data_IF_485878802390
#
_entry.id   IF_485878802390
#
_cell.length_a   1.000
_cell.length_b   1.000
_cell.length_c   1.000
_cell.angle_alpha   90.00
_cell.angle_beta   90.00
_cell.angle_gamma   90.00
#
_symmetry.space_group_name_H-M   'P 1'
#
loop_
_entity.id
_entity.type
_entity.pdbx_description
1 polymer ?
#
# COMPACT_ATOMS: atom_id res chain seq x y z
N UNK A 1 17.80 -23.04 6.76
CA UNK A 1 17.74 -22.08 5.68
C UNK A 1 16.50 -21.41 6.26
N UNK A 2 16.07 -19.82 6.21
CA UNK A 2 15.12 -19.23 6.61
C UNK A 2 13.66 -19.42 5.63
N UNK A 3 13.52 -20.26 4.50
CA UNK A 3 12.91 -20.84 3.58
C UNK A 3 12.34 -21.88 4.09
N UNK A 4 13.08 -23.11 4.28
CA UNK A 4 12.47 -24.26 5.84
C UNK A 4 12.27 -23.71 7.24
N UNK A 5 12.36 -22.68 7.90
CA UNK A 5 11.68 -22.41 8.75
C UNK A 5 10.59 -21.44 8.42
N UNK A 6 10.25 -20.81 7.35
CA UNK A 6 8.45 -19.98 6.99
C UNK A 6 7.81 -20.98 6.54
N UNK A 7 8.37 -22.14 5.87
CA UNK A 7 7.50 -23.71 5.39
C UNK A 7 7.15 -24.13 6.78
N UNK A 8 8.01 -24.55 7.35
CA UNK A 8 7.60 -25.36 8.76
C UNK A 8 6.80 -24.45 9.47
N UNK A 9 6.73 -22.93 9.32
CA UNK A 9 6.41 -22.27 9.94
C UNK A 9 4.89 -22.08 9.55
N UNK A 10 4.36 -22.25 8.40
CA UNK A 10 2.91 -21.89 7.49
C UNK A 10 2.22 -23.39 7.69
N UNK A 11 3.16 -24.54 7.96
CA UNK A 11 2.91 -25.80 7.98
C UNK A 11 1.95 -25.79 9.43
N UNK A 12 2.96 -25.37 10.87
CA UNK A 12 2.23 -25.35 12.08
C UNK A 12 1.12 -24.65 11.81
N UNK A 13 1.11 -23.33 11.43
CA UNK A 13 -0.17 -22.31 11.33
C UNK A 13 -1.09 -22.91 10.97
N UNK A 14 -1.13 -23.67 9.65
CA UNK A 14 -2.61 -24.54 9.18
C UNK A 14 -2.72 -25.81 10.57
N UNK A 15 -2.12 -26.30 10.82
CA UNK A 15 -2.38 -27.63 12.12
C UNK A 15 -2.67 -26.69 13.21
N UNK A 16 -2.83 -25.82 13.21
CA UNK A 16 -3.42 -25.21 14.49
C UNK A 16 -4.57 -24.37 13.89
N UNK A 17 -5.33 -24.75 12.86
CA UNK A 17 -6.60 -24.62 12.09
C UNK A 17 -6.48 -23.21 11.26
N UNK A 18 -5.63 -22.73 11.00
CA UNK A 18 -5.68 -21.07 10.21
C UNK A 18 -5.64 -21.84 8.93
N UNK A 19 -6.03 -21.04 8.34
CA UNK A 19 -6.18 -21.27 6.46
C UNK A 19 -4.93 -20.31 5.80
N UNK A 20 -4.11 -19.42 6.73
CA UNK A 20 -3.16 -18.99 6.46
C UNK A 20 -2.22 -17.94 6.83
N UNK A 21 -1.39 -17.31 6.67
CA UNK A 21 -0.50 -16.05 7.32
C UNK A 21 -0.37 -15.14 6.13
N UNK A 22 -0.70 -14.12 6.62
CA UNK A 22 -0.27 -12.35 6.06
C UNK A 22 0.76 -12.11 6.50
N UNK A 23 1.66 -11.59 6.30
CA UNK A 23 3.13 -11.33 6.47
C UNK A 23 2.78 -9.72 5.65
N UNK A 24 2.59 -8.43 6.23
CA UNK A 24 2.73 -6.95 5.45
C UNK A 24 4.27 -6.32 5.85
N UNK A 25 5.24 -5.82 4.73
CA UNK A 25 6.11 -4.89 5.11
C UNK A 25 6.10 -3.56 4.47
N UNK A 26 5.57 -2.55 5.43
CA UNK A 26 4.86 -1.22 5.04
C UNK A 26 6.11 -0.27 4.59
N UNK A 27 6.40 0.67 4.05
CA UNK A 27 7.60 2.21 4.25
C UNK A 27 8.74 1.12 3.88
N UNK A 28 8.62 0.54 2.77
CA UNK A 28 9.56 -0.26 2.48
C UNK A 28 10.77 0.14 1.45
N UNK A 29 10.11 1.48 1.34
CA UNK A 29 10.96 2.84 0.52
C UNK A 29 12.35 2.99 1.34
N UNK A 30 12.00 3.03 2.99
CA UNK A 30 13.41 3.27 3.93
C UNK A 30 14.34 2.56 3.39
N UNK A 31 14.63 1.36 2.48
CA UNK A 31 15.96 0.98 1.98
C UNK A 31 16.67 1.89 1.25
N UNK A 32 15.66 2.58 0.75
CA UNK A 32 16.72 3.99 -0.04
C UNK A 32 17.49 4.59 0.39
N UNK A 33 17.40 4.61 2.21
CA UNK A 33 17.98 5.67 2.89
C UNK A 33 19.18 5.19 2.70
N UNK A 34 20.26 6.33 2.00
CA UNK A 34 21.42 5.92 1.87
C UNK A 34 22.32 7.18 3.19
N UNK A 35 21.59 8.21 4.01
CA UNK A 35 22.04 9.44 4.71
C UNK A 35 22.48 9.05 5.83
N UNK A 36 23.32 8.94 6.46
CA UNK A 36 24.18 8.86 7.98
C UNK A 36 23.34 10.28 8.30
N UNK A 37 22.38 10.83 8.32
CA UNK A 37 21.89 11.95 9.36
C UNK A 37 20.53 11.75 10.02
N UNK A 38 19.74 11.14 9.35
CA UNK A 38 18.14 10.27 9.76
C UNK A 38 18.00 9.56 10.34
N UNK A 39 17.27 9.38 11.28
CA UNK A 39 17.09 9.00 12.28
C UNK A 39 16.27 7.39 11.92
N UNK A 40 16.01 7.25 10.89
CA UNK A 40 15.76 6.13 9.81
C UNK A 40 17.49 5.13 9.96
N UNK A 41 17.12 3.78 9.64
CA UNK A 41 18.11 2.85 9.45
C UNK A 41 18.67 3.02 7.93
N UNK A 42 20.09 3.05 7.83
CA UNK A 42 20.71 3.18 7.02
C UNK A 42 20.85 2.16 6.17
N UNK A 43 20.62 2.07 4.88
CA UNK A 43 20.98 1.07 3.70
C UNK A 43 22.06 0.98 3.14
N UNK A 44 23.08 0.28 3.48
CA UNK A 44 24.57 -0.29 2.31
C UNK A 44 23.74 -1.01 0.82
N UNK A 45 24.18 -0.39 0.11
CA UNK A 45 24.29 -1.01 -1.23
C UNK A 45 24.00 -2.77 -1.15
N UNK A 46 24.86 -3.24 -0.33
CA UNK A 46 24.69 -4.99 0.35
C UNK A 46 23.89 -5.35 0.70
N UNK A 47 22.95 -4.45 2.00
CA UNK A 47 21.79 -4.94 3.02
C UNK A 47 20.41 -4.48 2.05
N UNK A 48 20.56 -3.65 0.71
CA UNK A 48 19.68 -3.45 0.18
C UNK A 48 19.14 -4.69 -0.98
N UNK A 49 20.46 -5.15 -1.89
CA UNK A 49 20.53 -6.11 -2.74
C UNK A 49 20.23 -7.71 -2.22
N UNK A 50 20.52 -7.94 -0.73
CA UNK A 50 20.01 -8.75 0.06
C UNK A 50 18.98 -8.99 0.40
N UNK A 51 18.02 -7.54 0.39
CA UNK A 51 16.52 -7.60 0.84
C UNK A 51 15.95 -8.06 -0.28
N UNK A 52 16.00 -6.92 -1.60
CA UNK A 52 15.50 -7.31 -2.75
C UNK A 52 16.15 -9.27 -3.61
N UNK A 53 17.00 -9.53 -3.05
CA UNK A 53 17.19 -10.82 -3.24
C UNK A 53 16.20 -12.08 -2.60
N UNK A 54 16.18 -11.54 -1.46
CA UNK A 54 14.97 -12.43 -0.15
C UNK A 54 13.30 -12.29 -0.85
N UNK A 55 13.15 -11.34 -1.80
CA UNK A 55 11.48 -10.74 -2.52
C UNK A 55 11.88 -11.42 -3.56
N UNK A 56 13.03 -11.73 -4.28
CA UNK A 56 13.24 -12.38 -5.59
C UNK A 56 12.77 -13.72 -4.99
N UNK A 57 13.47 -14.13 -4.44
CA UNK A 57 13.40 -15.59 -3.35
C UNK A 57 11.85 -16.18 -3.03
N UNK A 58 11.45 -15.56 -2.45
CA UNK A 58 10.05 -15.52 -2.52
C UNK A 58 8.63 -15.93 -3.38
N UNK A 59 9.36 -14.68 -4.41
CA UNK A 59 8.57 -14.77 -5.78
C UNK A 59 8.86 -16.35 -6.65
N UNK A 60 10.06 -16.46 -6.67
CA UNK A 60 10.61 -17.96 -7.36
C UNK A 60 9.67 -19.11 -6.23
N UNK A 61 9.57 -18.66 -5.58
CA UNK A 61 9.16 -20.18 -4.56
C UNK A 61 7.68 -20.08 -3.89
N UNK A 62 6.85 -19.24 -4.77
CA UNK A 62 5.31 -18.82 -3.96
C UNK A 62 4.56 -20.30 -4.39
N UNK A 63 4.81 -21.11 -5.22
CA UNK A 63 4.09 -22.69 -5.32
C UNK A 63 4.41 -23.59 -4.11
N UNK A 64 5.16 -23.27 -3.48
CA UNK A 64 5.73 -24.09 -2.24
C UNK A 64 5.71 -23.11 -0.94
N UNK A 65 5.19 -21.29 -0.91
CA UNK A 65 4.67 -21.31 0.12
C UNK A 65 2.87 -21.20 0.58
N UNK A 66 2.23 -22.43 -0.12
CA UNK A 66 1.05 -22.35 0.33
C UNK A 66 0.42 -21.74 1.61
N UNK A 67 -0.68 -20.38 1.33
CA UNK A 67 -1.40 -20.14 2.34
C UNK A 67 -0.54 -18.66 2.98
N UNK A 68 0.63 -18.66 2.36
CA UNK A 68 1.54 -17.09 2.51
C UNK A 68 0.67 -16.30 1.84
N UNK A 69 0.36 -14.88 2.46
CA UNK A 69 0.02 -13.91 1.70
C UNK A 69 1.09 -12.67 2.00
N UNK A 70 1.94 -12.37 1.23
CA UNK A 70 3.49 -11.69 1.21
C UNK A 70 2.81 -10.42 0.77
N UNK A 71 2.94 -9.09 1.55
CA UNK A 71 2.58 -7.60 0.95
C UNK A 71 3.83 -6.81 1.19
N UNK A 72 4.12 -6.42 0.34
CA UNK A 72 5.35 -4.78 0.64
C UNK A 72 4.61 -3.67 0.03
N UNK A 73 4.25 -2.42 1.07
CA UNK A 73 4.14 -1.55 0.95
C UNK A 73 5.51 -0.19 0.09
N UNK A 74 5.26 0.49 -0.46
CA UNK A 74 6.62 0.98 -0.86
C UNK A 74 5.91 2.65 -1.39
N UNK A 75 6.99 3.64 -1.24
CA UNK A 75 6.68 4.49 -2.04
C UNK A 75 7.06 4.70 -3.79
N UNK A 76 6.57 5.50 -4.37
CA UNK A 76 6.94 5.63 -5.75
C UNK A 76 8.45 5.45 -6.23
N UNK A 77 9.21 5.96 -5.31
CA UNK A 77 10.94 6.21 -5.40
C UNK A 77 11.43 5.15 -5.40
N UNK A 78 10.71 3.68 -4.40
CA UNK A 78 11.14 2.35 -4.83
C UNK A 78 10.91 2.02 -6.11
N UNK A 79 10.12 2.26 -7.15
CA UNK A 79 10.43 1.73 -8.45
C UNK A 79 10.75 2.65 -9.59
N UNK A 80 11.01 4.21 -9.24
CA UNK A 80 11.75 5.01 -10.20
C UNK A 80 13.15 5.56 -10.33
N UNK A 81 13.29 5.43 -8.89
CA UNK A 81 15.35 5.45 -8.56
C UNK A 81 15.84 4.01 -9.67
N UNK A 82 16.57 4.53 -10.17
CA UNK A 82 17.43 3.43 -10.93
C UNK A 82 18.73 3.23 -10.55
N UNK A 83 19.16 3.83 -9.40
CA UNK A 83 20.76 3.53 -8.94
C UNK A 83 20.31 2.50 -7.41
N UNK A 84 19.03 2.86 -6.63
CA UNK A 84 18.89 2.30 -5.18
C UNK A 84 18.02 1.85 -5.44
N UNK A 85 16.42 1.87 -6.27
CA UNK A 85 15.33 1.57 -6.16
C UNK A 85 15.70 0.08 -6.91
N UNK A 86 14.09 -0.77 -7.10
CA UNK A 86 14.11 -1.97 -7.55
C UNK A 86 14.55 -2.56 -9.21
N UNK A 87 14.79 -1.20 -9.92
CA UNK A 87 15.28 -1.40 -11.23
C UNK A 87 16.57 -1.59 -11.05
N UNK A 88 17.69 -1.28 -10.02
CA UNK A 88 18.84 -1.49 -9.59
C UNK A 88 19.04 -2.94 -9.36
N UNK A 89 18.00 -3.84 -9.47
CA UNK A 89 18.34 -5.30 -9.19
C UNK A 89 17.79 -5.94 -10.21
N UNK A 90 18.55 -6.06 -11.08
CA UNK A 90 17.75 -6.70 -12.19
C UNK A 90 17.28 -8.25 -12.54
N UNK A 91 17.51 -9.16 -11.05
CA UNK A 91 16.64 -10.35 -11.08
C UNK A 91 15.69 -10.21 -10.34
N UNK A 92 15.22 -9.36 -9.60
CA UNK A 92 13.95 -8.73 -9.17
C UNK A 92 12.97 -8.21 -10.36
N UNK A 93 13.61 -7.13 -10.91
CA UNK A 93 13.16 -6.15 -11.69
C UNK A 93 12.41 -6.50 -13.06
N UNK A 94 13.14 -7.80 -13.61
CA UNK A 94 12.67 -8.74 -14.53
C UNK A 94 11.50 -9.58 -14.19
N UNK A 95 10.77 -10.14 -12.86
CA UNK A 95 9.83 -10.48 -12.71
C UNK A 95 8.53 -9.60 -12.42
N UNK A 96 8.65 -8.37 -11.88
CA UNK A 96 7.51 -7.30 -11.84
C UNK A 96 7.84 -6.43 -12.68
N UNK A 97 8.67 -6.03 -13.52
CA UNK A 97 8.46 -4.91 -14.84
C UNK A 97 7.05 -4.63 -15.49
N UNK A 98 7.27 -5.97 -15.59
CA UNK A 98 5.46 -6.15 -16.89
C UNK A 98 4.37 -5.24 -16.18
N UNK A 99 4.16 -5.45 -15.02
CA UNK A 99 3.35 -5.35 -14.34
C UNK A 99 3.75 -4.10 -13.75
N UNK A 100 4.47 -3.45 -13.12
CA UNK A 100 5.03 -1.46 -13.16
C UNK A 100 5.00 -1.17 -13.91
N UNK A 101 4.96 -1.32 -15.66
CA UNK A 101 5.33 -0.63 -16.96
C UNK A 101 3.74 -1.02 -17.70
N UNK A 102 2.53 -1.08 -16.76
CA UNK A 102 1.80 -1.86 -17.95
C UNK A 102 1.26 -0.71 -19.46
N UNK A 103 0.98 -1.85 -20.74
CA UNK A 103 0.80 -0.90 -21.92
C UNK A 103 -0.22 0.14 -21.96
N UNK A 104 0.72 1.57 -21.92
CA UNK A 104 0.02 2.68 -21.99
C UNK A 104 -1.60 2.80 -22.15
N UNK A 105 -1.66 2.07 -23.33
CA UNK A 105 -3.41 1.95 -23.65
C UNK A 105 -4.33 1.37 -23.36
N UNK A 106 -3.96 0.30 -22.13
CA UNK A 106 -4.90 -0.57 -20.90
C UNK A 106 -5.22 0.51 -20.09
N UNK A 107 -6.69 1.02 -20.11
CA UNK A 107 -7.42 1.11 -18.91
C UNK A 107 -7.70 0.50 -18.28
N UNK A 108 -7.45 -1.13 -17.89
CA UNK A 108 -7.93 -1.91 -17.25
C UNK A 108 -6.71 -1.85 -16.42
N UNK A 109 -7.03 -1.87 -14.92
CA UNK A 109 -6.64 -2.51 -13.96
C UNK A 109 -6.75 -3.88 -13.72
N UNK A 110 -5.21 -4.33 -13.85
CA UNK A 110 -5.44 -5.91 -14.15
C UNK A 110 -5.62 -6.28 -12.27
N UNK A 111 -6.73 -6.81 -11.96
CA UNK A 111 -6.64 -6.80 -10.35
C UNK A 111 -5.99 -8.71 -9.83
N UNK A 112 -5.21 -9.24 -10.60
CA UNK A 112 -4.74 -10.23 -10.29
C UNK A 112 -3.05 -10.28 -10.89
N UNK A 113 -2.83 -8.54 -10.54
CA UNK A 113 -1.25 -8.29 -10.93
C UNK A 113 -0.89 -8.37 -9.31
N UNK A 114 0.77 -9.02 -9.69
CA UNK A 114 1.66 -9.17 -8.39
C UNK A 114 2.16 -7.46 -7.71
N UNK A 115 1.66 -6.21 -8.70
CA UNK A 115 2.01 -4.97 -8.25
C UNK A 115 0.44 -4.31 -8.55
N UNK A 116 0.37 -3.51 -7.57
CA UNK A 116 -0.60 -2.84 -7.31
C UNK A 116 -0.32 -1.45 -7.13
N UNK A 117 -0.53 -0.35 -8.40
CA UNK A 117 -0.68 1.29 -8.20
C UNK A 117 -1.47 1.77 -7.47
N UNK A 118 -1.52 1.83 -6.33
CA UNK A 118 -2.66 2.33 -5.38
C UNK A 118 -2.75 3.98 -6.07
N UNK A 119 -2.17 4.43 -6.79
CA UNK A 119 -2.72 6.04 -7.07
C UNK A 119 -3.01 5.63 -8.48
N UNK A 120 -2.96 4.94 -9.25
CA UNK A 120 -3.87 4.61 -10.60
C UNK A 120 -5.46 4.05 -10.30
N UNK A 121 -5.40 2.90 -9.27
CA UNK A 121 -6.59 2.45 -8.55
C UNK A 121 -7.55 4.02 -7.88
N UNK A 122 -7.04 5.03 -7.26
CA UNK A 122 -7.09 6.03 -6.77
C UNK A 122 -7.52 7.14 -7.90
N UNK A 123 -7.24 6.99 -8.76
CA UNK A 123 -7.36 7.86 -9.98
C UNK A 123 -8.83 7.65 -10.47
N UNK A 124 -8.62 6.01 -10.83
CA UNK A 124 -10.61 5.80 -11.31
C UNK A 124 -11.22 5.61 -10.47
N UNK A 125 -11.12 5.53 -9.26
CA UNK A 125 -12.50 5.34 -8.24
C UNK A 125 -11.73 5.50 -6.80
N UNK A 126 -11.01 6.39 -6.49
CA UNK A 126 -10.67 7.32 -5.32
C UNK A 126 -11.25 8.37 -4.55
N UNK A 127 -11.93 9.09 -5.57
CA UNK A 127 -12.45 10.12 -5.23
C UNK A 127 -14.08 9.45 -4.67
N UNK A 128 -14.59 8.79 -4.74
CA UNK A 128 -16.03 8.05 -4.78
C UNK A 128 -15.61 6.94 -2.95
N UNK A 129 -14.70 6.22 -3.40
CA UNK A 129 -14.49 5.89 -2.68
C UNK A 129 -14.00 6.21 -1.20
N UNK A 130 -12.97 7.24 -1.10
CA UNK A 130 -13.31 8.28 -0.08
C UNK A 130 -14.32 9.12 0.54
N UNK A 131 -15.17 9.55 -0.62
CA UNK A 131 -16.52 9.87 -0.04
C UNK A 131 -17.46 9.03 0.19
N UNK A 132 -17.47 7.65 -0.03
CA UNK A 132 -18.03 6.58 0.91
C UNK A 132 -17.39 6.42 2.22
N UNK A 133 -15.88 5.84 2.32
CA UNK A 133 -15.06 5.91 3.72
C UNK A 133 -15.57 6.93 4.55
N UNK A 134 -15.43 8.26 4.12
CA UNK A 134 -15.57 9.37 5.11
C UNK A 134 -17.30 9.35 5.61
N UNK A 135 -18.26 9.02 4.38
CA UNK A 135 -19.91 8.94 5.10
C UNK A 135 -19.48 7.79 6.00
N UNK A 136 -19.49 6.34 5.92
CA UNK A 136 -19.10 5.31 6.96
C UNK A 136 -18.42 5.86 8.45
N UNK A 137 -17.33 6.69 8.13
CA UNK A 137 -17.01 7.03 9.35
C UNK A 137 -17.36 8.06 10.06
N UNK A 138 -17.93 8.90 9.25
CA UNK A 138 -19.12 9.72 10.13
C UNK A 138 -20.20 9.33 10.97
N UNK A 139 -20.48 8.10 10.25
CA UNK A 139 -21.65 7.35 10.96
C UNK A 139 -22.77 7.96 9.96
N UNK A 140 -22.85 8.36 8.65
CA UNK A 140 -24.19 8.94 7.71
C UNK A 140 -24.59 7.19 7.38
N UNK A 141 -25.83 7.23 7.17
CA UNK A 141 -26.23 6.13 6.77
C UNK A 141 -26.13 6.84 4.79
N UNK A 142 -25.96 6.06 4.19
CA UNK A 142 -25.27 6.35 2.94
C UNK A 142 -26.66 6.78 1.90
N UNK A 143 -27.94 6.09 2.24
CA UNK A 143 -29.55 6.21 1.23
C UNK A 143 -29.86 7.16 1.93
N UNK A 144 -29.86 8.50 2.92
CA UNK A 144 -30.87 9.06 3.31
C UNK A 144 -30.94 10.98 2.71
N UNK A 145 -31.80 10.97 2.07
CA UNK A 145 -32.18 12.33 2.03
C UNK A 145 -32.37 13.24 2.83
N UNK A 146 -31.41 14.28 3.39
CA UNK A 146 -31.77 15.71 3.95
C UNK A 146 -31.66 16.22 4.98
N UNK A 147 -31.51 15.74 6.51
CA UNK A 147 -30.85 16.66 7.59
C UNK A 147 -29.33 16.62 7.45
N UNK A 148 -28.76 15.43 6.91
CA UNK A 148 -27.53 14.97 6.74
C UNK A 148 -26.65 15.83 5.25
N UNK A 149 -27.69 16.90 4.37
CA UNK A 149 -26.95 17.31 2.92
C UNK A 149 -25.64 18.78 3.74
N UNK A 150 -25.81 19.26 4.09
CA UNK A 150 -24.84 20.27 4.86
C UNK A 150 -23.39 19.07 5.28
N UNK A 151 -24.10 17.91 5.97
CA UNK A 151 -22.64 17.42 6.60
C UNK A 151 -22.12 16.47 5.77
N UNK A 152 -22.88 16.04 4.55
CA UNK A 152 -21.97 15.43 3.37
C UNK A 152 -21.18 16.51 2.44
N UNK A 153 -21.78 17.58 2.11
CA UNK A 153 -20.93 18.53 1.42
C UNK A 153 -19.63 18.68 1.87
N UNK A 154 -19.70 18.98 3.58
CA UNK A 154 -18.55 19.21 4.12
C UNK A 154 -17.25 18.33 4.17
N UNK A 155 -17.93 16.92 4.33
CA UNK A 155 -17.45 15.88 3.79
C UNK A 155 -16.76 15.49 2.72
N UNK A 156 -17.37 15.91 1.49
CA UNK A 156 -17.35 16.23 -0.28
C UNK A 156 -15.77 17.45 -0.15
N UNK A 157 -16.05 18.75 0.72
CA UNK A 157 -15.24 19.46 0.58
C UNK A 157 -13.90 19.10 0.67
N UNK A 158 -13.69 17.82 2.66
CA UNK A 158 -12.68 17.40 2.92
C UNK A 158 -12.09 16.32 2.01
N UNK A 159 -12.61 15.76 1.28
CA UNK A 159 -12.16 15.16 0.54
C UNK A 159 -11.51 15.32 -0.64
N UNK A 160 -11.95 16.60 -1.47
CA UNK A 160 -11.56 17.73 -2.07
C UNK A 160 -10.26 18.23 -2.03
N UNK A 161 -10.21 18.98 -0.76
CA UNK A 161 -9.29 19.45 0.14
C UNK A 161 -8.22 18.79 0.24
N UNK A 162 -8.06 17.35 0.57
CA UNK A 162 -7.02 15.83 1.07
C UNK A 162 -6.48 16.03 -0.58
N UNK A 163 -7.40 15.42 -2.04
CA UNK A 163 -7.11 15.11 -3.03
C UNK A 163 -6.09 16.62 -3.81
N UNK A 164 -6.76 17.73 -3.32
CA UNK A 164 -5.62 18.70 -3.91
C UNK A 164 -4.68 19.14 -3.38
N UNK A 165 -4.53 18.90 -2.02
CA UNK A 165 -2.85 18.96 -1.00
C UNK A 165 -1.63 18.54 -1.86
N UNK A 166 -0.84 19.10 -1.76
CA UNK A 166 0.61 18.51 -2.26
C UNK A 166 1.50 18.38 -1.40
N UNK A 167 0.94 18.33 0.28
CA UNK A 167 1.29 17.47 1.08
C UNK A 167 1.28 15.66 1.25
N UNK A 168 2.34 15.60 1.11
CA UNK A 168 2.33 13.94 1.04
C UNK A 168 2.63 13.10 2.13
N UNK A 169 2.85 14.05 2.99
CA UNK A 169 3.78 13.39 4.22
C UNK A 169 2.93 12.49 5.21
N UNK A 170 1.64 12.60 4.56
CA UNK A 170 0.41 11.57 5.64
C UNK A 170 -0.45 11.39 4.09
N UNK A 171 -0.87 9.65 4.46
CA UNK A 171 -1.54 9.15 3.69
C UNK A 171 -3.06 9.70 3.21
N UNK A 172 -3.72 9.90 1.70
CA UNK A 172 -4.92 10.61 1.60
C UNK A 172 -5.89 9.82 2.68
N UNK A 173 -6.01 8.62 2.59
CA UNK A 173 -7.06 7.83 3.54
C UNK A 173 -7.03 8.24 5.20
N UNK A 174 -5.18 8.22 5.77
CA UNK A 174 -5.25 8.81 7.08
C UNK A 174 -5.60 10.32 7.11
N UNK A 175 -5.65 11.13 6.14
CA UNK A 175 -5.92 12.84 6.43
C UNK A 175 -7.29 12.49 6.28
N UNK A 176 -8.23 11.83 5.18
CA UNK A 176 -9.59 11.76 5.50
C UNK A 176 -9.67 11.42 6.33
N UNK A 177 -9.83 10.09 7.55
CA UNK A 177 -9.81 9.58 8.80
C UNK A 177 -9.63 10.36 9.70
N UNK A 178 -8.58 11.51 9.65
CA UNK A 178 -8.46 12.41 10.92
C UNK A 178 -9.30 13.47 10.53
N UNK A 179 -9.73 13.84 9.59
CA UNK A 179 -10.10 15.22 9.32
C UNK A 179 -11.89 14.58 9.26
N UNK A 180 -12.48 13.76 9.26
CA UNK A 180 -13.90 13.06 9.70
C UNK A 180 -13.76 13.05 11.37
N UNK A 181 -13.23 12.20 12.10
CA UNK A 181 -12.75 12.36 13.11
C UNK A 181 -12.85 13.37 13.86
N UNK A 182 -12.36 14.81 13.33
CA UNK A 182 -12.58 16.42 14.01
C UNK A 182 -13.86 16.68 13.63
N UNK A 183 -14.32 16.54 12.02
CA UNK A 183 -15.78 16.96 12.21
C UNK A 183 -17.08 16.57 12.99
N UNK A 184 -16.60 15.06 13.11
CA UNK A 184 -17.73 14.25 13.76
C UNK A 184 -17.91 14.90 15.50
N UNK A 185 -16.53 15.24 16.15
CA UNK A 185 -16.60 15.81 17.15
C UNK A 185 -17.43 17.40 17.54
N UNK A 186 -17.08 17.55 16.47
CA UNK A 186 -17.50 19.00 16.43
C UNK A 186 -18.90 19.26 16.11
N UNK A 187 -19.81 18.14 15.43
CA UNK A 187 -21.46 17.70 14.96
C UNK A 187 -21.83 17.54 16.62
N UNK A 188 -21.12 16.55 17.22
CA UNK A 188 -21.33 16.24 19.00
C UNK A 188 -21.52 17.16 19.51
N UNK A 189 -20.80 18.20 19.33
CA UNK A 189 -20.52 19.31 20.85
C UNK A 189 -21.31 20.29 20.44
#
# INVERSE_FOLDING_TARGET
SARLMLRSWLHFVRLAGYRGHVVAVDNFDVVLNSNPGTDLPRYTRTRRNDLYEAIRELIDDVDNLEGLLFVVAGGRELFQDPKAGLQSYPALWMRIQNEVEPDPHSHQVNRFADVIDLDRLWDAAGREALEKLAARRAGLPGDVPSPNASRLQELQMLVTDVLESRDRTISPVQRVVQGVLERRRRWLA
#
